data_IF_050206289959
#
_entry.id   IF_050206289959
#
_cell.length_a   1.000
_cell.length_b   1.000
_cell.length_c   1.000
_cell.angle_alpha   90.00
_cell.angle_beta   90.00
_cell.angle_gamma   90.00
#
_symmetry.space_group_name_H-M   'P 1'
#
loop_
_entity.id
_entity.type
_entity.pdbx_description
1 polymer ?
#
# COMPACT_ATOMS: atom_id res chain seq x y z
N UNK A 1 23.40 -14.14 62.99
CA UNK A 1 22.43 -15.36 63.89
C UNK A 1 21.42 -15.43 62.71
N UNK A 2 21.39 -16.52 61.84
CA UNK A 2 22.12 -17.83 61.35
C UNK A 2 21.71 -18.02 60.04
N UNK A 3 22.60 -18.04 59.28
CA UNK A 3 22.64 -18.83 58.05
C UNK A 3 21.95 -20.46 57.97
N UNK A 4 20.93 -20.54 57.31
CA UNK A 4 21.14 -22.19 56.62
C UNK A 4 21.07 -22.22 55.10
N UNK A 5 22.06 -23.04 54.68
CA UNK A 5 22.55 -23.51 53.67
C UNK A 5 21.97 -24.60 52.71
N UNK A 6 21.50 -24.92 51.60
CA UNK A 6 22.18 -25.88 50.86
C UNK A 6 21.70 -25.85 49.70
N UNK A 7 22.34 -25.84 48.72
CA UNK A 7 22.69 -25.97 47.27
C UNK A 7 22.80 -27.31 47.05
N UNK A 8 23.32 -28.37 45.95
CA UNK A 8 23.37 -27.77 44.46
C UNK A 8 23.47 -28.64 43.21
N UNK A 9 23.72 -28.08 41.83
CA UNK A 9 23.73 -28.84 40.86
C UNK A 9 22.59 -29.37 40.36
N UNK A 10 22.38 -29.48 38.76
CA UNK A 10 23.71 -29.93 37.78
C UNK A 10 23.52 -29.00 35.92
N UNK A 11 24.42 -28.80 35.93
CA UNK A 11 25.26 -27.75 34.55
C UNK A 11 24.35 -29.09 33.40
N UNK A 12 24.49 -28.04 31.91
CA UNK A 12 24.98 -28.53 31.00
C UNK A 12 25.58 -27.62 30.43
N UNK A 13 27.00 -27.60 29.99
CA UNK A 13 27.95 -26.99 29.14
C UNK A 13 27.96 -27.77 28.06
N UNK A 14 28.12 -26.72 26.70
CA UNK A 14 28.65 -27.19 25.42
C UNK A 14 29.02 -25.85 25.12
N UNK A 15 30.57 -25.42 25.65
CA UNK A 15 31.72 -24.63 24.92
C UNK A 15 31.72 -25.08 23.71
N UNK A 16 32.03 -24.61 22.02
CA UNK A 16 32.25 -23.29 22.08
C UNK A 16 33.64 -23.41 20.94
N UNK A 17 33.08 -22.75 19.21
CA UNK A 17 34.66 -22.34 19.12
C UNK A 17 34.41 -21.16 18.27
N UNK A 18 35.46 -20.14 18.90
CA UNK A 18 35.35 -18.92 18.40
C UNK A 18 36.93 -18.91 17.45
N UNK A 19 36.84 -18.25 15.77
CA UNK A 19 38.17 -18.31 14.98
C UNK A 19 37.37 -16.67 15.00
N UNK A 20 38.49 -16.03 15.51
CA UNK A 20 38.73 -14.72 15.34
C UNK A 20 39.97 -14.31 14.49
N UNK A 21 39.36 -13.98 12.75
CA UNK A 21 40.34 -13.37 12.34
C UNK A 21 39.52 -11.94 11.46
N UNK A 22 40.48 -11.06 11.29
CA UNK A 22 39.97 -9.56 11.09
C UNK A 22 39.22 -9.29 10.02
N UNK A 23 38.56 -8.24 9.90
CA UNK A 23 38.28 -7.28 8.33
C UNK A 23 36.90 -6.91 8.35
N UNK A 24 36.32 -6.05 9.55
CA UNK A 24 35.13 -5.77 9.57
C UNK A 24 34.82 -3.94 9.04
N UNK A 25 34.95 -4.55 7.45
CA UNK A 25 34.73 -2.86 6.69
C UNK A 25 33.26 -2.81 6.93
N UNK A 26 32.85 -1.63 7.08
CA UNK A 26 32.06 -0.76 6.75
C UNK A 26 30.26 -1.81 6.57
N UNK A 27 29.29 -0.72 7.31
CA UNK A 27 27.99 -1.05 6.54
C UNK A 27 27.39 -0.19 7.82
N UNK A 28 27.33 0.88 6.93
CA UNK A 28 25.55 1.65 7.18
C UNK A 28 24.64 1.05 7.25
N UNK A 29 23.90 0.86 8.32
CA UNK A 29 22.67 0.30 8.44
C UNK A 29 22.11 1.03 7.81
N UNK A 30 21.42 1.17 6.74
CA UNK A 30 20.23 1.44 5.87
C UNK A 30 19.34 0.65 6.56
N UNK A 31 18.49 1.37 7.52
CA UNK A 31 16.73 1.27 7.51
C UNK A 31 16.23 1.77 6.07
N UNK A 32 16.06 0.55 5.09
CA UNK A 32 15.77 0.67 4.18
C UNK A 32 14.47 0.28 4.93
N UNK A 33 13.38 1.41 4.93
CA UNK A 33 11.69 1.43 5.20
C UNK A 33 11.75 0.22 4.15
N UNK A 34 11.63 -0.60 4.33
CA UNK A 34 10.45 -1.84 3.34
C UNK A 34 8.92 -0.72 3.06
N UNK A 35 9.11 -0.34 2.20
CA UNK A 35 7.54 0.02 2.02
C UNK A 35 6.84 -0.80 1.37
N UNK A 36 6.35 -1.69 2.51
CA UNK A 36 5.63 -2.62 2.16
C UNK A 36 3.90 -2.52 2.40
N UNK A 37 3.83 -1.67 1.09
CA UNK A 37 2.72 -1.43 0.54
C UNK A 37 1.95 -2.67 0.00
N UNK A 38 0.52 -2.75 0.10
CA UNK A 38 -0.06 -3.80 -0.18
C UNK A 38 -0.49 -3.70 -1.76
N UNK A 39 -0.27 -4.68 -2.66
CA UNK A 39 -0.86 -4.64 -4.17
C UNK A 39 -2.43 -4.65 -3.71
N UNK A 40 -3.07 -3.53 -4.43
CA UNK A 40 -4.13 -3.86 -4.58
C UNK A 40 -4.66 -4.23 -5.70
N UNK A 41 -5.91 -5.03 -5.46
CA UNK A 41 -6.67 -5.93 -6.64
C UNK A 41 -7.44 -5.19 -7.10
N UNK A 42 -8.32 -4.90 -8.66
CA UNK A 42 -8.30 -3.64 -9.32
C UNK A 42 -8.82 -5.03 -10.47
N UNK A 43 -10.13 -4.44 -10.94
CA UNK A 43 -11.08 -4.55 -12.29
C UNK A 43 -10.99 -3.15 -12.84
N UNK A 44 -10.59 -3.38 -14.01
CA UNK A 44 -10.21 -2.46 -15.45
C UNK A 44 -10.98 -2.85 -16.43
N UNK A 45 -11.67 -2.07 -17.33
CA UNK A 45 -12.86 -2.01 -18.41
C UNK A 45 -13.01 -1.18 -18.90
N UNK A 46 -13.55 -0.97 -19.93
CA UNK A 46 -13.98 0.23 -20.91
C UNK A 46 -15.28 0.22 -21.77
N UNK A 47 -15.80 1.71 -21.39
CA UNK A 47 -16.89 1.70 -22.36
C UNK A 47 -16.17 2.29 -23.64
N UNK A 48 -17.43 2.58 -24.84
CA UNK A 48 -16.83 3.54 -26.11
C UNK A 48 -16.08 5.26 -25.62
N UNK A 49 -16.92 5.62 -24.28
CA UNK A 49 -16.16 7.11 -23.49
C UNK A 49 -15.25 6.98 -22.33
N UNK A 50 -15.51 5.96 -21.72
CA UNK A 50 -15.08 6.01 -20.38
C UNK A 50 -14.04 4.38 -20.37
N UNK A 51 -12.84 4.61 -19.21
CA UNK A 51 -12.01 3.77 -18.96
C UNK A 51 -12.81 4.14 -17.71
N UNK A 52 -12.80 2.37 -17.12
CA UNK A 52 -13.61 2.38 -15.73
C UNK A 52 -12.61 1.73 -14.73
N UNK A 53 -12.41 1.98 -13.74
CA UNK A 53 -11.17 0.56 -12.42
C UNK A 53 -12.21 0.72 -11.54
N UNK A 54 -12.38 -0.45 -10.68
CA UNK A 54 -13.33 -1.12 -9.87
C UNK A 54 -12.06 -1.48 -8.57
N UNK A 55 -12.27 -1.90 -7.12
CA UNK A 55 -11.69 -1.82 -6.30
C UNK A 55 -12.01 -1.87 -5.22
N UNK A 56 -11.75 -2.93 -4.19
CA UNK A 56 -12.48 -3.36 -2.61
C UNK A 56 -11.60 -2.38 -1.86
N UNK A 57 -12.14 -1.07 -0.80
CA UNK A 57 -11.82 -0.55 -0.22
C UNK A 57 -12.86 -0.76 1.09
N UNK A 58 -13.30 -1.72 1.43
CA UNK A 58 -14.08 -2.08 2.34
C UNK A 58 -13.30 -1.85 3.95
N UNK A 59 -13.37 -1.05 4.82
CA UNK A 59 -13.48 -0.44 6.31
C UNK A 59 -12.53 0.52 6.01
N UNK A 60 -11.77 1.48 4.67
CA UNK A 60 -11.51 2.22 4.71
C UNK A 60 -11.96 3.92 4.55
N UNK A 61 -11.51 4.72 5.03
CA UNK A 61 -12.57 5.87 5.16
C UNK A 61 -12.16 6.88 3.38
N UNK A 62 -13.30 7.33 3.14
CA UNK A 62 -12.80 8.15 1.96
C UNK A 62 -11.66 8.79 1.84
N UNK A 63 -11.50 9.52 3.35
CA UNK A 63 -10.73 10.65 3.68
C UNK A 63 -9.05 10.36 3.84
N UNK A 64 -8.88 8.63 4.09
CA UNK A 64 -7.82 7.97 4.07
C UNK A 64 -7.55 7.52 2.47
N UNK A 65 -7.98 7.79 1.11
CA UNK A 65 -7.54 7.56 -0.10
C UNK A 65 -7.47 8.70 -0.60
N UNK A 66 -6.34 7.97 -1.57
CA UNK A 66 -5.51 9.02 -2.25
C UNK A 66 -5.56 8.70 -3.96
N UNK A 67 -6.19 9.10 -4.56
CA UNK A 67 -6.12 9.33 -6.21
C UNK A 67 -5.29 10.05 -6.67
N UNK A 68 -4.03 9.40 -7.26
CA UNK A 68 -3.11 10.60 -8.26
C UNK A 68 -3.49 9.59 -9.75
N UNK A 69 -3.52 11.22 -10.87
CA UNK A 69 -4.03 10.85 -12.29
C UNK A 69 -3.53 11.91 -13.21
N UNK A 70 -2.70 10.98 -14.01
CA UNK A 70 -1.82 11.62 -15.00
C UNK A 70 -2.76 10.74 -16.80
N UNK A 71 -2.61 11.47 -17.74
CA UNK A 71 -3.31 10.93 -18.84
C UNK A 71 -3.26 9.49 -18.84
N UNK A 72 -2.50 8.96 -18.91
CA UNK A 72 -1.79 7.96 -19.45
C UNK A 72 -1.71 6.76 -17.97
N UNK A 73 -1.61 7.40 -16.82
CA UNK A 73 -1.84 6.28 -15.73
C UNK A 73 -2.49 6.93 -14.29
N UNK A 74 -2.97 6.08 -13.71
CA UNK A 74 -3.43 6.52 -12.60
C UNK A 74 -2.66 5.30 -11.09
N UNK A 75 -2.87 6.47 -10.13
CA UNK A 75 -2.51 5.89 -8.66
C UNK A 75 -2.96 5.90 -7.77
N UNK A 76 -3.94 4.62 -7.14
CA UNK A 76 -4.25 4.61 -5.95
C UNK A 76 -3.84 3.77 -4.61
N UNK A 77 -4.02 4.74 -3.67
CA UNK A 77 -3.11 4.37 -1.86
C UNK A 77 -4.57 4.67 -1.19
N UNK A 78 -4.07 4.22 -0.33
CA UNK A 78 -4.65 4.28 1.42
C UNK A 78 -3.87 3.41 1.77
N UNK A 79 -4.75 3.40 3.38
CA UNK A 79 -4.36 2.63 4.64
C UNK A 79 -5.62 1.97 5.51
N UNK A 80 -5.71 0.76 5.76
CA UNK A 80 -6.31 -0.32 6.66
C UNK A 80 -6.36 0.20 7.61
N UNK A 81 -6.51 0.24 8.40
CA UNK A 81 -6.56 0.60 9.95
C UNK A 81 -7.15 -0.66 11.38
N UNK A 82 -5.99 -1.33 12.17
CA UNK A 82 -6.76 -2.13 12.91
C UNK A 82 -7.34 -1.21 13.84
N UNK A 83 -8.74 -1.11 14.43
CA UNK A 83 -9.20 -1.01 15.19
C UNK A 83 -8.80 -1.35 16.64
N UNK A 84 -8.57 -3.17 16.90
CA UNK A 84 -8.47 -3.84 17.80
C UNK A 84 -6.78 -4.20 17.86
N UNK A 85 -6.80 -4.19 19.33
CA UNK A 85 -5.55 -4.83 19.77
C UNK A 85 -5.90 -6.66 20.34
N UNK A 86 -5.48 -7.65 19.50
CA UNK A 86 -5.93 -8.69 19.94
C UNK A 86 -4.37 -9.56 20.29
N UNK A 87 -4.36 -9.97 21.19
CA UNK A 87 -3.13 -10.53 21.00
C UNK A 87 -2.83 -11.50 20.48
N UNK A 88 -1.59 -11.87 19.23
CA UNK A 88 -0.99 -12.95 18.11
C UNK A 88 -1.48 -14.50 18.64
N UNK A 89 -1.46 -15.00 20.12
CA UNK A 89 -2.04 -16.29 20.25
C UNK A 89 -3.28 -16.53 20.45
N UNK A 90 -3.88 -15.29 20.49
CA UNK A 90 -5.74 -15.70 20.81
C UNK A 90 -6.06 -15.49 19.30
N UNK A 91 -5.33 -15.37 18.34
CA UNK A 91 -6.20 -15.77 16.62
C UNK A 91 -6.37 -17.22 16.35
N UNK A 92 -7.28 -17.70 16.17
CA UNK A 92 -7.46 -18.91 15.50
C UNK A 92 -6.91 -18.75 14.10
N UNK A 93 -7.35 -17.82 12.88
CA UNK A 93 -6.72 -17.31 11.98
C UNK A 93 -6.64 -15.69 11.56
N UNK A 94 -5.54 -15.65 10.72
CA UNK A 94 -5.53 -13.92 10.66
C UNK A 94 -5.34 -13.92 9.34
N UNK A 95 -6.76 -13.72 8.21
CA UNK A 95 -6.35 -13.30 6.79
C UNK A 95 -6.54 -11.81 6.60
N UNK A 96 -6.81 -11.23 7.76
CA UNK A 96 -7.23 -9.73 6.73
C UNK A 96 -6.00 -8.77 6.68
N UNK A 97 -6.16 -8.33 5.97
CA UNK A 97 -5.22 -6.73 5.69
C UNK A 97 -4.67 -5.51 6.07
N UNK A 98 -4.27 -5.51 7.02
CA UNK A 98 -4.49 -4.02 7.56
C UNK A 98 -2.77 -3.54 7.55
N UNK A 99 -2.71 -2.40 7.19
CA UNK A 99 -1.39 -1.09 6.83
C UNK A 99 -1.87 -0.37 5.17
N UNK A 100 -0.70 0.13 4.41
CA UNK A 100 -0.57 1.21 4.09
C UNK A 100 -0.97 -0.15 2.05
N UNK A 101 -1.40 0.12 1.57
CA UNK A 101 -1.79 -0.62 -0.30
C UNK A 101 -1.54 0.64 -1.00
N UNK A 102 -1.26 0.16 -2.40
CA UNK A 102 -0.94 0.89 -3.46
C UNK A 102 -1.35 -0.03 -4.65
N UNK A 103 -1.80 0.77 -6.02
CA UNK A 103 -1.83 0.00 -7.16
C UNK A 103 -1.76 1.67 -8.06
N UNK A 104 -0.01 1.39 -9.19
CA UNK A 104 -0.52 2.05 -9.66
C UNK A 104 -0.97 1.32 -11.69
N UNK A 105 -1.68 1.91 -11.82
CA UNK A 105 -2.05 1.42 -13.12
C UNK A 105 -2.03 2.41 -14.55
N UNK A 106 -1.34 1.84 -15.84
CA UNK A 106 -1.10 2.13 -16.78
C UNK A 106 -2.52 1.77 -17.31
N UNK A 107 -2.61 3.43 -18.45
CA UNK A 107 -4.06 3.24 -18.53
C UNK A 107 -3.90 2.86 -20.43
N UNK A 108 -5.08 2.18 -21.11
CA UNK A 108 -5.13 1.65 -22.57
C UNK A 108 -5.08 2.91 -23.49
N UNK A 109 -5.29 4.17 -22.82
CA UNK A 109 -5.91 5.24 -23.39
C UNK A 109 -6.13 6.23 -22.57
N UNK A 110 -5.48 7.72 -23.19
CA UNK A 110 -5.26 9.09 -22.66
C UNK A 110 -6.45 9.16 -22.24
N UNK A 111 -6.94 9.68 -20.68
CA UNK A 111 -7.60 10.79 -20.38
C UNK A 111 -7.50 12.02 -20.05
N UNK A 112 -8.89 12.68 -19.76
CA UNK A 112 -8.88 14.11 -19.12
C UNK A 112 -8.77 13.58 -17.71
N UNK A 113 -7.77 14.28 -16.90
CA UNK A 113 -7.55 14.56 -15.84
C UNK A 113 -8.22 15.35 -14.71
N UNK A 114 -8.57 16.01 -15.59
CA UNK A 114 -10.09 17.03 -14.91
C UNK A 114 -11.47 16.48 -14.76
N UNK A 115 -11.73 15.68 -15.77
CA UNK A 115 -12.98 15.18 -15.91
C UNK A 115 -13.38 13.82 -14.96
N UNK A 116 -12.96 13.51 -13.95
CA UNK A 116 -12.83 12.60 -13.22
C UNK A 116 -14.03 12.04 -12.22
N UNK A 117 -15.14 11.19 -12.32
CA UNK A 117 -15.71 10.73 -11.37
C UNK A 117 -15.39 9.66 -10.12
N UNK A 118 -15.18 9.74 -8.91
CA UNK A 118 -15.19 8.65 -7.93
C UNK A 118 -16.14 8.42 -6.70
N UNK A 119 -16.39 7.28 -6.98
CA UNK A 119 -17.29 6.92 -5.83
C UNK A 119 -17.42 5.45 -5.05
N UNK A 120 -17.47 5.63 -3.98
CA UNK A 120 -17.02 4.78 -3.23
C UNK A 120 -18.63 4.36 -2.39
N UNK A 121 -19.05 3.40 -2.56
CA UNK A 121 -20.07 2.64 -2.13
C UNK A 121 -20.46 0.76 -1.21
N UNK A 122 -20.71 0.90 0.35
CA UNK A 122 -20.67 -0.34 0.61
C UNK A 122 -18.82 -0.90 0.11
N UNK A 123 -18.26 -0.60 0.54
CA UNK A 123 -16.45 -0.83 0.56
C UNK A 123 -16.28 -1.42 -1.42
N UNK A 124 -16.89 -0.76 -2.16
CA UNK A 124 -16.57 -0.76 -3.59
C UNK A 124 -16.16 0.49 -4.13
N UNK A 125 -15.02 0.69 -4.35
CA UNK A 125 -14.28 2.19 -5.23
C UNK A 125 -14.74 1.70 -6.44
N UNK A 126 -15.51 3.29 -7.04
CA UNK A 126 -15.50 2.51 -8.48
C UNK A 126 -15.24 4.63 -9.50
N UNK A 127 -13.88 4.01 -10.16
CA UNK A 127 -13.19 5.65 -10.54
C UNK A 127 -13.62 5.26 -12.01
N UNK A 128 -14.21 6.59 -12.59
CA UNK A 128 -14.87 6.91 -13.95
C UNK A 128 -13.93 7.88 -15.15
N UNK A 129 -13.02 7.41 -15.73
CA UNK A 129 -12.10 8.52 -16.44
C UNK A 129 -12.55 8.57 -18.10
N UNK A 130 -12.29 9.50 -18.21
CA UNK A 130 -13.20 10.30 -19.36
C UNK A 130 -12.03 10.00 -20.73
N UNK A 131 -12.53 9.23 -21.72
CA UNK A 131 -11.22 9.57 -22.61
C UNK A 131 -11.14 10.76 -23.43
N UNK A 132 -9.69 11.31 -23.86
CA UNK A 132 -9.60 12.40 -24.82
C UNK A 132 -10.11 12.26 -25.90
N UNK A 133 -11.33 12.62 -26.02
CA UNK A 133 -11.49 13.03 -27.69
C UNK A 133 -11.00 13.63 -28.61
N UNK A 134 -10.25 12.79 -29.06
CA UNK A 134 -9.22 13.73 -30.37
C UNK A 134 -9.86 14.11 -31.28
N UNK A 135 -11.34 13.87 -31.64
CA UNK A 135 -11.77 14.84 -32.65
C UNK A 135 -12.50 15.88 -32.04
N UNK A 136 -12.45 16.27 -31.12
CA UNK A 136 -12.79 17.58 -30.11
C UNK A 136 -12.01 18.88 -30.92
N UNK A 137 -12.62 19.43 -31.51
CA UNK A 137 -11.86 20.40 -32.20
C UNK A 137 -11.94 21.85 -31.54
N UNK A 138 -10.36 22.41 -30.92
CA UNK A 138 -11.07 23.49 -29.79
C UNK A 138 -10.52 24.64 -31.13
N UNK A 139 -11.62 26.00 -31.35
CA UNK A 139 -11.32 26.75 -31.83
C UNK A 139 -11.26 28.15 -30.84
N UNK A 140 -10.06 28.60 -30.98
CA UNK A 140 -10.08 29.80 -30.43
C UNK A 140 -10.25 31.26 -31.00
N UNK A 141 -10.96 32.05 -30.68
CA UNK A 141 -11.10 33.43 -31.45
C UNK A 141 -10.25 34.30 -31.34
N UNK A 142 -9.41 34.96 -31.33
CA UNK A 142 -8.04 36.16 -31.83
C UNK A 142 -9.07 37.28 -31.01
N UNK A 143 -8.36 37.48 -29.70
CA UNK A 143 -8.87 39.02 -29.57
C UNK A 143 -7.55 40.10 -29.87
N UNK A 144 -8.40 41.26 -30.95
CA UNK A 144 -7.14 42.34 -30.99
C UNK A 144 -6.89 43.02 -29.79
N UNK A 145 -6.12 43.77 -29.51
CA UNK A 145 -6.14 44.92 -28.62
C UNK A 145 -6.31 45.94 -28.98
#
# INVERSE_FOLDING_TARGET
MEEENLEPKKEHLIKGVKSENGDKKNGNHWIEEENDEAELSVDVYQTPTDIIIQTMVAGVKPEDLELSIARDMITIRGQREESRTIDEDNYFTKELYWGRFSRTISLPAEVEPEEVEATEKHGLLTIKLQKVDKEKKNSVRVRSI
#
